data_IF_018536010218
#
_entry.id   IF_018536010218
#
_cell.length_a   1.000
_cell.length_b   1.000
_cell.length_c   1.000
_cell.angle_alpha   90.00
_cell.angle_beta   90.00
_cell.angle_gamma   90.00
#
_symmetry.space_group_name_H-M   'P 1'
#
loop_
_entity.id
_entity.type
_entity.pdbx_description
1 polymer ?
#
# COMPACT_ATOMS: atom_id res chain seq x y z
N UNK A 1 11.57 5.30 -12.81
CA UNK A 1 10.84 4.31 -11.73
C UNK A 1 10.49 4.98 -10.92
N UNK A 2 9.13 4.07 -10.49
CA UNK A 2 8.69 4.62 -9.30
C UNK A 2 8.32 3.87 -8.24
N UNK A 3 8.07 4.82 -7.51
CA UNK A 3 7.85 3.84 -5.74
C UNK A 3 6.26 4.20 -5.77
N UNK A 4 5.62 3.00 -5.22
CA UNK A 4 4.48 3.33 -4.91
C UNK A 4 4.30 2.87 -3.49
N UNK A 5 3.73 4.13 -2.66
CA UNK A 5 3.01 3.85 -1.21
C UNK A 5 1.48 3.76 -1.04
N UNK A 6 0.75 2.93 -0.72
CA UNK A 6 -0.25 2.64 -0.70
C UNK A 6 -0.61 2.48 0.85
N UNK A 7 -1.41 3.20 1.64
CA UNK A 7 -2.05 3.43 3.04
C UNK A 7 -3.41 2.47 2.79
N UNK A 8 -3.52 1.39 3.76
CA UNK A 8 -4.62 0.52 3.29
C UNK A 8 -5.40 0.01 4.48
N UNK A 9 -6.90 -0.09 4.31
CA UNK A 9 -7.19 -0.75 5.53
C UNK A 9 -7.00 -1.82 5.97
N UNK A 10 -6.68 -2.73 7.36
CA UNK A 10 -6.53 -3.96 7.84
C UNK A 10 -7.39 -4.73 7.03
N UNK A 11 -8.89 -4.85 6.78
CA UNK A 11 -9.59 -5.95 6.13
C UNK A 11 -9.26 -6.09 4.63
N UNK A 12 -8.55 -5.50 4.18
CA UNK A 12 -8.08 -4.87 2.56
C UNK A 12 -7.02 -5.95 1.89
N UNK A 13 -5.71 -5.83 2.90
CA UNK A 13 -4.56 -5.79 2.47
C UNK A 13 -4.47 -7.26 1.85
N UNK A 14 -4.92 -8.15 2.02
CA UNK A 14 -5.34 -9.44 2.02
C UNK A 14 -5.63 -9.43 -0.02
N UNK A 15 -6.72 -8.77 -0.11
CA UNK A 15 -7.29 -8.85 -1.58
C UNK A 15 -6.24 -8.24 -2.13
N UNK A 16 -5.11 -7.08 -1.40
CA UNK A 16 -4.68 -6.25 -2.57
C UNK A 16 -3.27 -7.15 -2.97
N UNK A 17 -2.82 -7.78 -1.98
CA UNK A 17 -1.50 -8.92 -1.90
C UNK A 17 -1.99 -9.80 -2.84
N UNK A 18 -3.22 -10.28 -2.59
CA UNK A 18 -4.02 -11.68 -3.86
C UNK A 18 -3.85 -11.18 -5.18
N UNK A 19 -4.62 -9.84 -5.60
CA UNK A 19 -4.92 -9.00 -6.83
C UNK A 19 -3.31 -8.87 -7.55
N UNK A 20 -2.50 -8.59 -6.72
CA UNK A 20 -0.40 -8.19 -6.97
C UNK A 20 -0.17 -9.11 -7.37
N UNK A 21 -0.36 -10.49 -7.23
CA UNK A 21 0.09 -11.66 -7.25
C UNK A 21 -0.64 -12.65 -9.00
N UNK A 22 -2.35 -11.93 -8.60
CA UNK A 22 -2.48 -12.74 -9.81
C UNK A 22 -2.29 -11.62 -10.96
N UNK A 23 -1.81 -10.69 -11.16
CA UNK A 23 -1.73 -9.42 -12.48
C UNK A 23 -0.89 -9.97 -13.08
N UNK A 24 0.47 -10.60 -12.55
CA UNK A 24 2.04 -10.88 -13.20
C UNK A 24 2.34 -9.70 -13.35
N UNK A 25 2.14 -8.55 -13.51
CA UNK A 25 3.08 -7.14 -12.71
C UNK A 25 3.94 -7.20 -11.97
N UNK A 26 3.60 -7.71 -10.83
CA UNK A 26 4.62 -8.22 -9.69
C UNK A 26 4.94 -9.63 -9.25
N UNK A 27 5.73 -9.77 -9.95
CA UNK A 27 6.34 -11.36 -9.02
C UNK A 27 7.15 -11.79 -8.88
N UNK A 28 6.84 -11.53 -7.13
CA UNK A 28 7.26 -11.77 -5.77
C UNK A 28 8.61 -12.56 -5.56
N UNK A 29 8.68 -13.12 -6.75
CA UNK A 29 10.14 -14.67 -6.78
C UNK A 29 11.19 -14.52 -7.96
N UNK A 30 10.78 -13.99 -8.87
CA UNK A 30 11.40 -13.78 -10.24
C UNK A 30 12.41 -12.59 -10.31
N UNK A 31 13.52 -12.72 -10.27
CA UNK A 31 14.78 -11.72 -11.11
C UNK A 31 14.02 -11.26 -12.47
N UNK A 32 13.74 -10.10 -12.81
CA UNK A 32 13.22 -10.00 -13.82
C UNK A 32 11.79 -9.45 -13.93
N UNK A 33 10.81 -9.32 -13.15
CA UNK A 33 9.54 -9.50 -13.47
C UNK A 33 8.63 -8.09 -12.86
N UNK A 34 8.96 -6.97 -13.27
CA UNK A 34 8.26 -5.58 -13.52
C UNK A 34 8.84 -5.05 -12.13
N UNK A 35 8.38 -5.12 -10.99
CA UNK A 35 8.29 -4.71 -9.72
C UNK A 35 9.62 -5.30 -8.55
N UNK A 36 9.96 -3.56 -7.98
CA UNK A 36 11.39 -4.43 -6.85
C UNK A 36 10.74 -4.46 -5.26
N UNK A 37 11.54 -4.83 -4.48
CA UNK A 37 11.07 -4.85 -3.13
C UNK A 37 9.58 -4.19 -2.53
N UNK A 38 8.51 -5.39 -2.72
CA UNK A 38 7.57 -5.51 -2.39
C UNK A 38 7.17 -5.22 -0.57
N UNK A 39 6.98 -4.72 -0.21
CA UNK A 39 6.96 -4.61 1.37
C UNK A 39 6.38 -4.04 2.03
N UNK A 40 5.12 -4.59 3.16
CA UNK A 40 4.31 -4.06 3.67
C UNK A 40 4.81 -3.92 5.71
N UNK A 41 4.14 -2.96 5.94
CA UNK A 41 4.12 -3.00 7.35
C UNK A 41 2.89 -2.08 8.18
N UNK A 42 2.74 -2.73 8.89
CA UNK A 42 1.66 -2.10 9.71
C UNK A 42 2.13 -0.78 10.56
N UNK A 43 1.00 0.46 10.49
CA UNK A 43 1.09 1.94 10.33
C UNK A 43 0.16 1.98 11.58
N UNK A 44 -0.34 3.03 12.16
CA UNK A 44 -1.26 3.68 12.88
C UNK A 44 -1.21 4.99 13.01
N UNK A 45 -2.88 5.68 11.98
CA UNK A 45 -3.12 6.76 11.74
C UNK A 45 -3.94 7.15 12.31
N UNK A 46 -3.29 8.66 13.01
CA UNK A 46 -4.68 9.28 14.05
C UNK A 46 -5.65 9.96 13.43
N UNK A 47 -6.91 9.81 13.89
CA UNK A 47 -8.51 9.89 13.27
C UNK A 47 -8.55 11.52 13.65
N UNK A 48 -8.76 11.92 12.14
CA UNK A 48 -8.92 13.19 11.81
C UNK A 48 -10.72 13.48 12.53
N UNK A 49 -11.23 12.84 12.59
CA UNK A 49 -12.90 13.15 13.09
C UNK A 49 -13.64 11.57 12.66
N UNK A 50 -14.49 10.94 13.36
CA UNK A 50 -16.11 11.02 13.39
C UNK A 50 -16.35 9.54 13.06
N UNK A 51 -15.64 8.33 13.03
CA UNK A 51 -15.89 7.10 13.18
C UNK A 51 -16.07 6.02 14.38
N UNK A 52 -16.62 5.56 15.30
CA UNK A 52 -16.20 5.25 16.54
C UNK A 52 -15.97 3.40 16.22
N UNK A 53 -16.20 2.98 14.95
CA UNK A 53 -16.31 1.69 15.06
C UNK A 53 -14.85 0.86 14.65
N UNK A 54 -14.45 2.02 14.40
CA UNK A 54 -12.92 1.20 13.85
C UNK A 54 -11.62 1.55 14.66
N UNK A 55 -11.89 2.40 15.76
CA UNK A 55 -10.84 3.20 16.78
C UNK A 55 -10.25 2.21 18.05
N UNK A 56 -8.88 2.37 17.76
CA UNK A 56 -8.23 2.08 19.53
C UNK A 56 -7.89 3.37 19.62
N UNK A 57 -7.78 3.32 21.02
CA UNK A 57 -7.12 4.55 21.43
C UNK A 57 -5.09 4.18 21.98
N UNK A 58 -4.45 4.80 21.25
CA UNK A 58 -2.56 4.77 21.25
C UNK A 58 -2.12 5.41 23.06
N UNK A 59 -2.08 4.44 23.46
CA UNK A 59 -1.14 5.02 24.73
C UNK A 59 0.08 5.68 24.69
N UNK A 60 0.82 5.28 23.52
CA UNK A 60 1.67 6.08 23.03
C UNK A 60 1.55 7.38 22.34
N UNK A 61 1.25 7.35 21.66
CA UNK A 61 0.33 8.10 21.03
C UNK A 61 -0.47 9.41 21.64
N UNK A 62 -1.14 8.35 22.90
CA UNK A 62 -2.05 9.29 23.54
C UNK A 62 -3.28 9.99 22.55
N UNK A 63 -3.57 9.28 21.74
CA UNK A 63 -4.36 9.45 20.66
C UNK A 63 -5.66 8.36 19.92
N UNK A 64 -6.77 8.66 19.38
CA UNK A 64 -7.14 7.28 18.65
C UNK A 64 -7.07 7.54 17.58
N UNK A 65 -6.38 5.99 16.67
CA UNK A 65 -5.96 5.66 15.87
C UNK A 65 -6.50 4.80 15.00
N UNK A 66 -6.54 4.71 13.52
CA UNK A 66 -6.83 3.79 13.35
C UNK A 66 -5.44 2.61 12.58
N UNK A 67 -5.75 1.10 12.87
CA UNK A 67 -4.63 0.66 11.81
C UNK A 67 -4.73 0.40 10.14
N UNK A 68 -3.99 0.48 9.29
CA UNK A 68 -3.81 0.68 8.25
C UNK A 68 -2.55 -0.04 8.18
N UNK A 69 -2.24 -0.58 6.48
CA UNK A 69 -0.78 -1.19 6.35
C UNK A 69 -0.52 -0.56 5.50
N UNK A 70 0.97 -0.05 5.04
CA UNK A 70 1.52 0.74 4.22
C UNK A 70 2.06 -0.73 3.57
N UNK A 71 1.77 -0.61 2.05
CA UNK A 71 2.29 -1.44 1.19
C UNK A 71 3.08 0.06 0.61
N UNK A 72 4.62 -0.66 0.16
CA UNK A 72 5.74 -0.07 -0.43
C UNK A 72 6.20 -0.75 -1.79
N UNK A 73 6.18 -0.60 -2.69
CA UNK A 73 7.15 -1.21 -4.39
C UNK A 73 7.33 -0.23 -5.01
N UNK A 74 8.31 -0.85 -5.54
CA UNK A 74 8.98 0.38 -6.86
C UNK A 74 8.66 -0.69 -7.83
N UNK A 75 8.67 0.28 -8.86
CA UNK A 75 8.26 -0.35 -10.18
C UNK A 75 8.84 0.42 -11.56
N UNK A 76 8.73 -0.37 -12.80
CA UNK A 76 9.14 0.42 -14.29
C UNK A 76 7.91 1.56 -14.16
N UNK A 77 8.28 2.86 -15.21
CA UNK A 77 7.07 4.09 -15.21
C UNK A 77 6.01 3.64 -16.04
N UNK A 78 6.12 2.42 -17.10
CA UNK A 78 4.90 2.13 -17.30
C UNK A 78 3.86 1.31 -17.08
N UNK A 79 4.61 0.59 -15.84
CA UNK A 79 3.42 -0.05 -15.03
C UNK A 79 3.25 0.93 -14.00
N UNK A 80 3.28 1.63 -13.76
CA UNK A 80 2.96 2.47 -12.65
C UNK A 80 1.31 3.13 -12.40
N UNK A 81 0.99 3.41 -13.67
CA UNK A 81 -0.58 3.54 -13.42
C UNK A 81 -1.13 2.05 -13.41
N UNK A 82 -0.69 1.33 -14.11
CA UNK A 82 -1.74 0.00 -13.78
C UNK A 82 -1.55 -0.77 -12.77
N UNK A 83 -0.60 -0.57 -11.93
CA UNK A 83 -0.58 -0.84 -10.62
C UNK A 83 -1.54 -0.26 -9.81
N UNK A 84 -1.07 0.98 -9.87
CA UNK A 84 -2.48 2.15 -9.12
C UNK A 84 -3.45 1.71 -9.25
N UNK A 85 -3.86 1.71 -10.50
CA UNK A 85 -5.67 1.30 -10.34
C UNK A 85 -5.69 -0.13 -10.00
N UNK A 86 -4.60 -0.89 -10.00
CA UNK A 86 -4.90 -2.07 -9.48
C UNK A 86 -5.30 -2.07 -7.74
N UNK A 87 -4.13 -1.44 -7.18
CA UNK A 87 -4.48 -1.27 -5.51
C UNK A 87 -5.75 -0.39 -5.66
N UNK A 88 -6.15 0.70 -6.04
CA UNK A 88 -6.71 1.42 -6.04
C UNK A 88 -8.76 0.30 -5.73
N UNK A 89 -8.33 -0.18 -6.93
CA UNK A 89 -9.71 -1.08 -6.97
C UNK A 89 -9.35 -2.14 -6.18
N UNK A 90 -8.63 -2.67 -5.76
CA UNK A 90 -8.54 -4.44 -4.76
C UNK A 90 -8.60 -3.33 -2.93
N UNK A 91 -8.36 -2.40 -3.25
CA UNK A 91 -8.53 -1.64 -1.45
C UNK A 91 -9.62 -0.63 -1.39
N UNK A 92 -10.70 -0.65 -2.42
CA UNK A 92 -11.99 -0.20 -2.64
C UNK A 92 -12.91 -0.31 -1.70
N UNK A 93 -12.87 0.28 -0.09
CA UNK A 93 -14.01 -0.05 0.82
C UNK A 93 -15.61 0.42 0.68
N UNK A 94 -15.54 1.09 -0.46
CA UNK A 94 -16.48 2.50 -0.73
C UNK A 94 -17.06 3.13 0.48
N UNK A 95 -16.24 2.95 1.29
CA UNK A 95 -16.65 4.53 2.50
C UNK A 95 -15.42 5.81 1.65
N UNK A 96 -15.75 6.63 2.32
CA UNK A 96 -15.02 8.27 1.88
C UNK A 96 -14.03 8.11 1.89
N UNK A 97 -12.96 7.19 3.74
CA UNK A 97 -12.03 7.08 4.02
C UNK A 97 -11.20 5.77 3.78
N UNK A 98 -10.86 5.39 2.15
CA UNK A 98 -10.89 3.88 2.01
C UNK A 98 -8.93 4.05 2.13
N UNK A 99 -8.38 4.86 2.01
CA UNK A 99 -6.84 5.12 2.39
C UNK A 99 -6.25 6.04 1.35
N UNK A 100 -4.94 5.76 1.00
CA UNK A 100 -4.10 6.64 0.07
C UNK A 100 -3.42 6.03 -0.53
N UNK A 101 -3.03 6.76 -1.98
CA UNK A 101 -1.92 5.58 -2.84
C UNK A 101 -1.02 7.16 -3.32
N UNK A 102 0.41 7.06 -2.79
CA UNK A 102 1.44 8.17 -3.11
C UNK A 102 2.22 7.34 -4.54
N UNK A 103 2.70 8.36 -5.39
CA UNK A 103 3.51 8.07 -6.40
C UNK A 103 4.70 8.83 -5.91
N UNK A 104 5.98 8.08 -5.56
CA UNK A 104 7.21 9.29 -6.08
C UNK A 104 8.01 8.65 -7.45
N UNK A 105 9.19 10.00 -7.61
CA UNK A 105 10.51 9.55 -8.51
C UNK A 105 11.00 8.79 -7.68
N UNK A 106 12.06 7.28 -8.10
CA UNK A 106 13.09 6.62 -8.16
C UNK A 106 14.47 7.38 -8.96
N UNK A 107 14.96 8.24 -8.72
CA UNK A 107 16.01 8.46 -9.69
C UNK A 107 17.11 6.95 -9.55
N UNK A 108 17.66 6.33 -9.11
CA UNK A 108 18.58 5.22 -8.88
C UNK A 108 18.01 3.65 -7.42
N UNK A 109 17.89 2.64 -8.39
CA UNK A 109 17.71 1.59 -7.58
C UNK A 109 18.93 0.70 -7.27
N UNK A 110 19.73 0.58 -6.28
CA UNK A 110 20.67 -0.46 -6.38
C UNK A 110 20.63 -1.85 -5.54
N UNK A 111 20.67 -2.74 -6.19
CA UNK A 111 20.27 -3.92 -5.43
C UNK A 111 21.35 -4.88 -4.58
N UNK A 112 21.18 -5.11 -3.84
CA UNK A 112 22.33 -5.86 -2.46
C UNK A 112 22.21 -7.25 -3.07
N UNK A 113 23.69 -7.12 -3.00
CA UNK A 113 24.11 -9.13 -2.84
C UNK A 113 25.43 -9.09 -1.72
#
# INVERSE_FOLDING_TARGET
MKEIKAYIRQHRIADVLQALRESGLCDLGVAGAGCHNLTVSQVQRPLASGDPTQQHYSMELAEAVVTEYRLELVCADDQADALVGLIARAAHTGQPEAGWIFVSDILRAVEIR
#
